data_IF_341525919318
#
_entry.id   IF_341525919318
#
_cell.length_a   1.000
_cell.length_b   1.000
_cell.length_c   1.000
_cell.angle_alpha   90.00
_cell.angle_beta   90.00
_cell.angle_gamma   90.00
#
_symmetry.space_group_name_H-M   'P 1'
#
loop_
_entity.id
_entity.type
_entity.pdbx_description
1 polymer ?
#
# COMPACT_ATOMS: atom_id res chain seq x y z
N UNK A 1 -13.44 -9.17 2.41
CA UNK A 1 -12.77 -8.79 1.51
C UNK A 1 -13.42 -9.07 0.47
N UNK A 2 -13.31 -8.03 -0.60
CA UNK A 2 -14.17 -8.20 -1.89
C UNK A 2 -13.74 -9.34 -2.59
N UNK A 3 -14.83 -9.92 -2.74
CA UNK A 3 -14.76 -11.41 -3.39
C UNK A 3 -14.52 -11.45 -5.12
N UNK A 4 -15.90 -10.17 -5.53
CA UNK A 4 -15.18 -10.02 -6.69
C UNK A 4 -14.33 -9.53 -7.64
N UNK A 5 -13.53 -8.71 -6.29
CA UNK A 5 -11.93 -8.39 -6.64
C UNK A 5 -11.13 -9.46 -7.11
N UNK A 6 -11.05 -10.86 -6.27
CA UNK A 6 -10.41 -11.84 -6.04
C UNK A 6 -10.91 -12.64 -7.08
N UNK A 7 -12.26 -12.96 -7.31
CA UNK A 7 -13.08 -14.03 -8.62
C UNK A 7 -12.20 -13.03 -9.85
N UNK A 8 -11.93 -11.60 -10.28
CA UNK A 8 -11.54 -11.37 -11.21
C UNK A 8 -9.81 -11.29 -11.57
N UNK A 9 -9.20 -11.43 -10.44
CA UNK A 9 -7.95 -11.49 -10.61
C UNK A 9 -7.55 -13.47 -10.40
N UNK A 10 -8.75 -14.59 -10.27
CA UNK A 10 -8.75 -15.78 -10.78
C UNK A 10 -8.89 -15.95 -11.82
N UNK A 11 -9.98 -15.35 -12.52
CA UNK A 11 -10.26 -15.43 -14.03
C UNK A 11 -9.67 -14.63 -15.08
N UNK A 12 -9.00 -13.57 -14.79
CA UNK A 12 -7.40 -13.45 -15.36
C UNK A 12 -6.29 -14.23 -15.36
N UNK A 13 -5.82 -15.09 -14.09
CA UNK A 13 -5.06 -15.96 -14.29
C UNK A 13 -5.28 -17.22 -14.27
N UNK A 14 -6.62 -17.71 -14.77
CA UNK A 14 -7.08 -18.57 -15.69
C UNK A 14 -6.85 -18.53 -17.30
N UNK A 15 -7.25 -17.34 -17.91
CA UNK A 15 -6.97 -16.92 -19.27
C UNK A 15 -6.19 -16.18 -19.60
N UNK A 16 -5.25 -15.53 -19.05
CA UNK A 16 -4.53 -14.57 -19.23
C UNK A 16 -3.23 -15.44 -20.21
N UNK A 17 -2.78 -16.99 -19.85
CA UNK A 17 -1.76 -17.52 -20.61
C UNK A 17 -2.33 -18.09 -22.03
N UNK A 18 -3.38 -17.94 -21.86
CA UNK A 18 -4.12 -18.88 -23.45
C UNK A 18 -4.25 -17.58 -24.15
N UNK A 19 -4.87 -16.57 -23.97
CA UNK A 19 -4.83 -14.75 -24.52
C UNK A 19 -3.94 -14.90 -24.57
N UNK A 20 -2.55 -14.90 -24.15
CA UNK A 20 -1.55 -14.62 -24.56
C UNK A 20 -0.55 -15.49 -25.50
N UNK A 21 -0.89 -16.79 -25.50
CA UNK A 21 -0.96 -17.66 -26.31
C UNK A 21 -1.74 -17.47 -27.96
N UNK A 22 -2.92 -16.84 -27.82
CA UNK A 22 -3.44 -16.74 -29.23
C UNK A 22 -2.97 -15.00 -29.34
N UNK A 23 -2.33 -14.19 -28.93
CA UNK A 23 -2.07 -12.85 -29.54
C UNK A 23 -0.39 -13.04 -29.98
N UNK A 24 0.20 -14.01 -29.40
CA UNK A 24 1.75 -14.29 -29.68
C UNK A 24 1.65 -15.14 -31.16
N UNK A 25 1.01 -15.95 -31.33
CA UNK A 25 0.23 -16.98 -32.32
C UNK A 25 0.49 -15.85 -33.66
N UNK A 26 -0.75 -14.51 -33.41
CA UNK A 26 -1.17 -14.07 -34.57
C UNK A 26 -0.74 -12.96 -35.01
N UNK A 27 0.84 -12.55 -33.87
CA UNK A 27 1.75 -11.68 -34.48
C UNK A 27 2.61 -12.74 -35.12
N UNK A 28 3.04 -13.58 -34.62
CA UNK A 28 3.81 -14.60 -35.85
C UNK A 28 3.24 -14.71 -37.04
N UNK A 29 2.19 -15.25 -37.19
CA UNK A 29 1.06 -15.98 -38.45
C UNK A 29 0.76 -14.67 -39.28
N UNK A 30 0.97 -13.10 -38.55
CA UNK A 30 1.45 -11.67 -39.55
C UNK A 30 -0.59 -11.80 -39.83
N UNK A 31 -1.43 -12.27 -38.63
CA UNK A 31 -2.66 -11.76 -39.12
C UNK A 31 -3.38 -11.57 -37.34
N UNK A 32 -2.75 -9.68 -37.25
CA UNK A 32 -3.66 -9.23 -36.31
C UNK A 32 -4.90 -8.90 -35.96
N UNK A 33 -5.67 -9.18 -34.88
CA UNK A 33 -7.01 -8.94 -34.79
C UNK A 33 -6.89 -7.74 -33.79
N UNK A 34 -7.62 -6.78 -33.76
CA UNK A 34 -7.55 -5.36 -33.31
C UNK A 34 -8.49 -5.85 -31.89
N UNK A 35 -9.43 -6.42 -31.79
CA UNK A 35 -10.94 -6.81 -31.26
C UNK A 35 -10.30 -7.91 -30.29
N UNK A 36 -9.30 -8.73 -29.95
CA UNK A 36 -8.79 -9.43 -28.91
C UNK A 36 -7.73 -8.70 -28.09
N UNK A 37 -7.12 -7.87 -29.09
CA UNK A 37 -5.80 -6.78 -27.91
C UNK A 37 -6.38 -5.72 -27.40
N UNK A 38 -7.87 -5.47 -27.74
CA UNK A 38 -8.50 -4.15 -27.08
C UNK A 38 -9.29 -4.73 -25.66
N UNK A 39 -10.00 -6.22 -26.07
CA UNK A 39 -10.43 -6.81 -25.42
C UNK A 39 -9.56 -7.07 -23.97
N UNK A 40 -8.22 -7.68 -24.10
CA UNK A 40 -7.46 -8.27 -23.33
C UNK A 40 -6.71 -6.76 -22.60
N UNK A 41 -6.37 -5.70 -23.09
CA UNK A 41 -5.86 -4.58 -22.67
C UNK A 41 -7.22 -3.63 -21.81
N UNK A 42 -8.19 -3.67 -21.77
CA UNK A 42 -9.67 -2.85 -21.22
C UNK A 42 -9.32 -4.25 -19.86
N UNK A 43 -9.31 -5.21 -19.85
CA UNK A 43 -9.28 -5.95 -18.73
C UNK A 43 -8.67 -6.08 -17.91
N UNK A 44 -7.40 -5.59 -18.30
CA UNK A 44 -6.27 -5.31 -17.48
C UNK A 44 -6.08 -4.17 -16.46
N UNK A 45 -6.37 -2.95 -17.85
CA UNK A 45 -6.98 -1.46 -17.06
C UNK A 45 -7.66 -1.89 -16.33
N UNK A 46 -8.98 -2.13 -16.17
CA UNK A 46 -10.11 -1.90 -15.31
C UNK A 46 -9.32 -2.91 -14.16
N UNK A 47 -8.58 -4.42 -14.03
CA UNK A 47 -8.21 -4.98 -13.01
C UNK A 47 -7.21 -3.78 -12.52
N UNK A 48 -6.34 -3.67 -12.97
CA UNK A 48 -5.52 -2.18 -12.48
C UNK A 48 -6.40 -1.40 -11.64
N UNK A 49 -6.97 -0.74 -12.36
CA UNK A 49 -7.95 -0.09 -11.75
C UNK A 49 -8.39 -0.12 -10.32
N UNK A 50 -9.14 -1.67 -10.50
CA UNK A 50 -9.97 -1.91 -9.01
C UNK A 50 -8.85 -2.01 -7.91
N UNK A 51 -7.81 -2.75 -8.37
CA UNK A 51 -6.68 -2.97 -7.54
C UNK A 51 -6.17 -1.92 -7.09
N UNK A 52 -5.93 -0.53 -7.60
CA UNK A 52 -5.14 0.82 -7.11
C UNK A 52 -6.17 0.87 -5.92
N UNK A 53 -8.00 1.50 -6.23
CA UNK A 53 -8.91 1.57 -5.68
C UNK A 53 -8.74 1.08 -4.36
N UNK A 54 -8.74 -0.59 -4.04
CA UNK A 54 -8.49 -0.99 -3.18
C UNK A 54 -7.25 -1.01 -2.13
N UNK A 55 -5.88 -0.72 -2.80
CA UNK A 55 -4.80 -0.23 -2.33
C UNK A 55 -5.40 0.97 -1.71
N UNK A 56 -5.81 1.84 -2.10
CA UNK A 56 -6.10 3.08 -1.46
C UNK A 56 -7.27 2.89 -0.39
N UNK A 57 -7.98 1.97 -0.38
CA UNK A 57 -9.39 1.47 0.56
C UNK A 57 -8.43 1.27 2.06
N UNK A 58 -7.70 0.04 1.37
CA UNK A 58 -6.85 -0.27 2.66
C UNK A 58 -6.15 0.92 3.37
N UNK A 59 -5.32 1.40 2.34
CA UNK A 59 -4.55 2.61 3.39
C UNK A 59 -5.06 3.82 3.86
N UNK A 60 -6.34 3.63 3.35
CA UNK A 60 -7.13 4.43 4.44
C UNK A 60 -7.85 4.13 5.70
N UNK A 61 -8.18 2.65 5.65
CA UNK A 61 -8.22 2.21 7.04
C UNK A 61 -7.33 1.89 7.80
N UNK A 62 -6.24 2.01 7.12
CA UNK A 62 -5.05 2.15 8.49
C UNK A 62 -5.08 3.23 8.56
N UNK A 63 -4.75 4.63 8.02
CA UNK A 63 -4.47 5.91 8.42
C UNK A 63 -5.63 6.46 8.81
N UNK A 64 -6.71 5.65 8.94
CA UNK A 64 -7.87 6.11 10.49
C UNK A 64 -7.89 5.29 11.87
N UNK A 65 -6.67 4.66 11.78
CA UNK A 65 -6.43 4.07 13.36
C UNK A 65 -4.96 4.95 13.62
N UNK A 66 -4.55 5.91 13.00
CA UNK A 66 -3.19 6.71 13.27
C UNK A 66 -3.54 8.24 13.35
N UNK A 67 -2.73 8.90 14.43
CA UNK A 67 -2.39 10.07 14.00
C UNK A 67 -2.40 10.81 13.02
N UNK A 68 -3.25 11.90 12.47
CA UNK A 68 -3.34 12.68 11.42
C UNK A 68 -1.92 13.22 10.82
N UNK A 69 -1.24 13.16 11.59
CA UNK A 69 0.20 13.46 11.57
C UNK A 69 1.13 12.89 11.16
N UNK A 70 1.06 11.63 11.07
CA UNK A 70 1.66 9.98 11.09
C UNK A 70 2.92 10.03 12.03
N UNK A 71 3.18 10.61 12.66
CA UNK A 71 3.91 10.67 14.29
C UNK A 71 3.38 9.30 14.53
N UNK A 72 4.46 8.36 15.10
CA UNK A 72 4.24 7.29 16.01
C UNK A 72 5.55 6.92 17.16
N UNK A 73 5.31 6.78 18.18
CA UNK A 73 6.39 6.01 19.45
C UNK A 73 7.41 5.34 18.65
N UNK A 74 8.72 5.15 18.78
CA UNK A 74 9.44 4.15 18.67
C UNK A 74 9.01 2.75 19.47
N UNK A 75 8.35 1.39 19.27
CA UNK A 75 8.43 0.09 19.60
C UNK A 75 10.12 -0.39 19.96
N UNK A 76 9.85 -0.81 21.60
CA UNK A 76 11.15 -1.36 21.89
C UNK A 76 11.23 -1.33 23.40
N UNK A 77 11.86 -1.74 23.95
CA UNK A 77 12.64 -2.14 25.30
C UNK A 77 13.12 -1.38 25.74
N UNK A 78 13.58 -0.47 25.22
CA UNK A 78 14.72 0.71 25.83
C UNK A 78 14.23 1.67 25.68
N UNK A 79 14.56 2.29 26.90
CA UNK A 79 14.22 3.67 27.88
C UNK A 79 14.05 4.35 27.21
N UNK A 80 14.53 4.94 25.90
CA UNK A 80 14.52 6.04 24.84
C UNK A 80 13.85 5.75 24.10
N UNK A 81 12.94 4.44 23.93
CA UNK A 81 12.42 4.22 22.72
C UNK A 81 10.56 5.27 22.74
N UNK A 82 9.95 5.53 24.14
CA UNK A 82 9.04 6.13 24.40
C UNK A 82 9.57 7.78 24.35
N UNK A 83 10.50 7.89 23.79
CA UNK A 83 11.15 9.55 24.04
C UNK A 83 10.75 10.03 22.80
N UNK A 84 11.29 9.14 21.35
CA UNK A 84 11.18 8.99 20.38
C UNK A 84 10.06 9.41 18.97
N UNK A 85 9.59 10.14 18.91
CA UNK A 85 8.61 9.78 17.40
C UNK A 85 9.47 9.40 16.07
N UNK A 86 8.99 8.59 15.44
CA UNK A 86 8.94 8.84 13.97
C UNK A 86 7.81 9.18 13.24
N UNK A 87 7.98 9.12 11.70
CA UNK A 87 6.92 9.49 11.21
C UNK A 87 6.66 8.01 10.22
N UNK A 88 5.83 7.61 10.16
CA UNK A 88 5.43 6.42 8.72
C UNK A 88 4.58 6.94 7.25
N UNK A 89 4.88 7.88 6.99
CA UNK A 89 4.21 8.20 5.99
C UNK A 89 3.12 8.08 5.68
N UNK A 90 3.01 8.67 4.42
CA UNK A 90 1.51 8.64 3.65
C UNK A 90 0.68 6.82 2.99
N UNK A 91 1.76 6.37 3.53
CA UNK A 91 1.82 4.91 2.92
C UNK A 91 2.32 3.80 3.78
N UNK A 92 1.66 4.17 4.95
CA UNK A 92 2.22 3.12 6.55
C UNK A 92 2.45 1.84 6.06
N UNK A 93 3.83 1.16 6.23
CA UNK A 93 3.93 -0.16 6.00
C UNK A 93 3.91 -0.89 7.46
N UNK A 94 2.66 -1.74 7.25
CA UNK A 94 2.01 -2.41 8.34
C UNK A 94 3.00 -4.02 8.88
N UNK A 95 3.65 -4.23 9.67
CA UNK A 95 4.13 -5.57 9.81
C UNK A 95 3.51 -6.59 11.49
N UNK A 96 2.42 -6.82 10.74
CA UNK A 96 1.69 -7.32 12.17
C UNK A 96 0.93 -6.03 12.96
N UNK A 97 1.64 -5.97 13.91
CA UNK A 97 1.03 -4.59 15.27
C UNK A 97 2.26 -3.32 15.01
N UNK A 98 2.92 -3.65 14.69
CA UNK A 98 3.96 -2.50 14.21
C UNK A 98 3.68 -1.79 12.87
N UNK A 99 4.48 -0.76 13.07
CA UNK A 99 4.41 -0.13 11.36
C UNK A 99 6.38 0.41 11.66
N UNK A 100 6.74 0.29 10.10
CA UNK A 100 8.07 1.23 9.92
C UNK A 100 8.09 2.38 9.23
N UNK A 101 8.63 3.13 10.41
CA UNK A 101 9.08 4.58 10.14
C UNK A 101 10.17 4.53 8.52
N UNK A 102 9.50 5.99 8.13
CA UNK A 102 10.28 6.47 6.76
C UNK A 102 12.07 6.01 7.07
N UNK A 103 12.38 6.46 8.45
CA UNK A 103 13.84 5.75 9.17
C UNK A 103 13.74 4.51 9.17
N UNK A 104 12.99 3.46 9.21
CA UNK A 104 13.34 2.06 9.32
C UNK A 104 13.02 1.50 10.53
N UNK A 105 12.57 2.61 11.54
CA UNK A 105 12.42 2.70 12.82
C UNK A 105 11.47 1.58 13.39
N UNK A 106 11.08 0.63 14.19
CA UNK A 106 9.85 0.06 14.14
C UNK A 106 8.96 0.99 15.30
N UNK A 107 7.98 0.81 15.05
CA UNK A 107 6.40 2.37 15.57
C UNK A 107 5.36 1.49 16.12
N UNK A 108 4.87 1.93 17.29
CA UNK A 108 3.58 1.56 17.38
C UNK A 108 2.80 2.62 18.17
N UNK A 109 1.02 2.44 17.53
CA UNK A 109 0.25 3.50 17.67
C UNK A 109 -0.38 3.49 19.16
N UNK A 110 0.42 3.67 20.04
CA UNK A 110 0.25 3.89 21.54
C UNK A 110 -0.62 4.31 21.66
N UNK A 111 -0.97 5.61 21.22
CA UNK A 111 -2.39 6.47 21.14
C UNK A 111 -3.47 6.57 20.45
N UNK A 112 -3.24 5.37 19.66
CA UNK A 112 -4.11 5.30 18.42
C UNK A 112 -4.31 6.50 17.31
N UNK A 113 -5.60 6.98 17.52
CA UNK A 113 -5.88 8.44 16.79
C UNK A 113 -5.12 9.49 17.34
N UNK A 114 -4.73 9.64 18.93
CA UNK A 114 -4.04 10.60 19.63
C UNK A 114 -5.17 12.18 19.51
N UNK A 115 -6.19 12.38 19.70
CA UNK A 115 -7.00 13.31 19.52
C UNK A 115 -6.76 14.11 20.93
N UNK A 116 -5.80 13.43 21.68
CA UNK A 116 -5.25 14.42 22.78
C UNK A 116 -4.27 15.00 22.37
N UNK A 117 -3.47 14.88 20.97
CA UNK A 117 -2.51 15.19 20.96
C UNK A 117 -1.23 14.66 21.51
N UNK A 118 -0.66 13.82 22.16
CA UNK A 118 -0.06 12.97 23.05
C UNK A 118 1.64 12.75 22.45
N UNK A 119 1.54 12.59 21.29
CA UNK A 119 2.44 12.42 20.31
C UNK A 119 3.33 13.64 20.22
N UNK A 120 3.03 14.92 20.15
CA UNK A 120 3.48 16.07 20.36
C UNK A 120 4.59 16.25 21.47
N UNK A 121 4.58 15.18 22.96
CA UNK A 121 5.11 15.66 23.78
C UNK A 121 6.82 14.69 23.60
N UNK A 122 6.53 13.84 22.38
CA UNK A 122 8.02 13.50 22.01
C UNK A 122 8.78 13.85 21.02
N UNK A 123 10.19 13.69 21.41
CA UNK A 123 11.22 14.51 20.50
C UNK A 123 11.32 13.52 18.73
N UNK A 124 10.84 14.26 17.56
CA UNK A 124 10.46 14.11 16.94
C UNK A 124 12.20 13.77 15.73
N UNK A 125 11.87 12.40 15.49
CA UNK A 125 13.45 11.56 14.60
C UNK A 125 14.39 12.55 13.82
N UNK A 126 15.04 13.34 13.64
CA UNK A 126 15.39 14.08 12.66
C UNK A 126 15.35 13.28 10.96
N UNK A 127 16.18 12.02 11.41
CA UNK A 127 16.06 11.64 9.47
C UNK A 127 14.75 11.10 9.11
N UNK A 128 13.74 11.26 10.06
CA UNK A 128 12.51 11.03 9.87
C UNK A 128 11.62 12.75 8.91
N UNK A 129 12.34 13.87 9.64
CA UNK A 129 12.18 15.01 8.98
C UNK A 129 12.52 15.26 8.10
N UNK A 130 13.53 14.90 7.84
CA UNK A 130 14.32 14.92 6.57
C UNK A 130 13.94 14.58 5.26
N UNK A 131 13.18 13.45 5.64
CA UNK A 131 12.66 12.92 4.63
C UNK A 131 11.12 12.81 4.16
N UNK A 132 10.58 13.87 5.24
CA UNK A 132 9.25 14.36 4.74
C UNK A 132 9.35 15.44 4.02
N UNK A 133 10.34 16.34 3.64
CA UNK A 133 10.51 17.36 2.72
C UNK A 133 11.50 17.36 1.48
N UNK A 134 11.67 16.11 1.20
CA UNK A 134 12.32 15.54 0.02
C UNK A 134 11.43 15.08 -1.04
#
# INVERSE_FOLDING_TARGET
MDHRLLDRIRDLHGSLGTDLSCITRMVEDDTPRADLLRDLGERLCELGAALLRRSDDVNADVLAKLPDDGWLPEAGARHRALVVAHNVGARPLRCGRIYLALCGAPCFPFYGRDPAGRTARHERCRDCQDRLFR
#
